data_IF_645092461434
#
_entry.id   IF_645092461434
#
_cell.length_a   1.000
_cell.length_b   1.000
_cell.length_c   1.000
_cell.angle_alpha   90.00
_cell.angle_beta   90.00
_cell.angle_gamma   90.00
#
_symmetry.space_group_name_H-M   'P 1'
#
loop_
_entity.id
_entity.type
_entity.pdbx_description
1 polymer ?
#
# COMPACT_ATOMS: atom_id res chain seq x y z
N UNK A 1 13.03 -9.28 -3.67
CA UNK A 1 12.67 -10.28 -3.64
C UNK A 1 11.52 -10.48 -4.87
N UNK A 2 11.44 -11.14 -6.40
CA UNK A 2 10.80 -11.12 -7.08
C UNK A 2 9.15 -11.61 -6.47
N UNK A 3 8.21 -10.95 -6.63
CA UNK A 3 6.65 -11.20 -6.14
C UNK A 3 6.10 -10.63 -4.88
N UNK A 4 7.36 -10.04 -4.46
CA UNK A 4 6.98 -9.33 -2.81
C UNK A 4 5.75 -7.98 -3.60
N UNK A 5 5.37 -7.43 -2.44
CA UNK A 5 4.13 -6.46 -2.56
C UNK A 5 4.31 -5.73 -1.38
N UNK A 6 3.62 -4.39 -1.93
CA UNK A 6 3.13 -3.34 -1.19
C UNK A 6 1.95 -3.13 -1.06
N UNK A 7 1.14 -2.92 0.17
CA UNK A 7 -0.36 -2.91 0.04
C UNK A 7 -0.62 -1.24 0.34
N UNK A 8 -1.11 -0.94 -1.17
CA UNK A 8 -2.64 0.24 -0.53
C UNK A 8 -2.82 0.59 0.54
N UNK A 9 -2.99 1.95 0.69
CA UNK A 9 -3.81 1.97 2.60
C UNK A 9 -4.78 1.29 2.66
N UNK A 10 -5.50 1.60 1.42
CA UNK A 10 -7.37 0.74 1.75
C UNK A 10 -7.01 -0.86 1.92
N UNK A 11 -6.34 -1.00 1.56
CA UNK A 11 -6.09 -2.77 1.38
C UNK A 11 -5.64 -2.77 3.25
N UNK A 12 -4.74 -2.33 3.17
CA UNK A 12 -4.11 -1.76 4.66
C UNK A 12 -5.31 -2.22 5.74
N UNK A 13 -6.30 -1.43 5.36
CA UNK A 13 -7.65 -1.28 6.39
C UNK A 13 -7.95 -2.29 6.26
N UNK A 14 -8.93 -2.61 5.25
CA UNK A 14 -9.71 -3.80 5.02
C UNK A 14 -9.17 -4.66 6.22
N UNK A 15 -7.75 -5.32 5.66
CA UNK A 15 -7.23 -6.72 5.99
C UNK A 15 -7.27 -6.43 7.61
N UNK A 16 -6.77 -5.57 8.24
CA UNK A 16 -7.23 -5.13 9.69
C UNK A 16 -8.74 -4.99 10.11
N UNK A 17 -9.51 -4.59 9.81
CA UNK A 17 -11.35 -4.65 9.98
C UNK A 17 -11.69 -6.00 8.83
N UNK A 18 -11.25 -6.97 8.62
CA UNK A 18 -11.61 -8.25 7.96
C UNK A 18 -12.49 -8.00 7.23
N UNK A 19 -12.92 -7.16 6.18
CA UNK A 19 -13.63 -6.37 5.16
C UNK A 19 -13.88 -7.24 4.44
N UNK A 20 -15.44 -7.35 3.69
CA UNK A 20 -15.68 -8.65 2.71
C UNK A 20 -15.52 -7.66 1.34
N UNK A 21 -14.76 -6.51 1.60
CA UNK A 21 -14.32 -5.89 0.30
C UNK A 21 -12.80 -6.69 -0.32
N UNK A 22 -12.15 -7.31 0.67
CA UNK A 22 -11.05 -8.25 0.29
C UNK A 22 -11.90 -9.68 0.01
N UNK A 23 -12.11 -9.95 -1.28
CA UNK A 23 -12.43 -11.30 -2.34
C UNK A 23 -10.89 -11.87 -1.52
N UNK A 24 -11.87 -13.50 -2.07
CA UNK A 24 -10.54 -14.44 -1.80
C UNK A 24 -9.54 -14.12 -2.88
N UNK A 25 -9.24 -13.83 -4.02
CA UNK A 25 -8.32 -13.78 -4.88
C UNK A 25 -7.59 -12.65 -4.22
N UNK A 26 -8.01 -11.68 -3.91
CA UNK A 26 -6.75 -10.70 -3.37
C UNK A 26 -6.30 -11.11 -2.07
N UNK A 27 -6.65 -12.09 -1.14
CA UNK A 27 -6.31 -12.59 -0.05
C UNK A 27 -5.61 -13.26 -0.65
N UNK A 28 -5.30 -14.62 -1.50
CA UNK A 28 -4.65 -15.48 -1.92
C UNK A 28 -3.42 -14.72 -2.72
N UNK A 29 -3.78 -13.26 -3.52
CA UNK A 29 -2.61 -12.75 -3.56
C UNK A 29 -1.45 -12.11 -2.43
N UNK A 30 -1.78 -11.76 -1.12
CA UNK A 30 -1.87 -11.14 -0.35
C UNK A 30 -0.67 -12.49 0.67
N UNK A 31 -1.00 -13.44 0.87
CA UNK A 31 -0.99 -15.11 1.54
C UNK A 31 0.03 -15.74 1.04
N UNK A 32 -0.05 -15.32 -0.77
CA UNK A 32 1.01 -16.00 -1.30
C UNK A 32 2.72 -15.38 -1.84
N UNK A 33 2.54 -14.00 -1.12
CA UNK A 33 3.41 -13.40 -1.58
C UNK A 33 5.26 -13.55 -0.70
N UNK A 34 5.68 -13.36 -1.42
CA UNK A 34 6.90 -13.98 -0.76
C UNK A 34 7.29 -13.18 0.23
N UNK A 35 7.22 -11.85 0.50
CA UNK A 35 7.57 -10.92 1.49
C UNK A 35 6.15 -9.57 1.01
N UNK A 36 5.45 -9.28 2.53
CA UNK A 36 4.41 -8.12 2.37
C UNK A 36 4.38 -7.23 3.06
N UNK A 37 4.91 -5.86 2.10
CA UNK A 37 5.21 -4.43 2.92
C UNK A 37 3.92 -3.58 3.03
N UNK A 38 3.92 -2.76 4.19
CA UNK A 38 3.14 -1.97 4.34
C UNK A 38 3.91 -0.69 4.57
N UNK A 39 3.79 0.95 3.97
CA UNK A 39 4.60 1.85 4.22
C UNK A 39 4.42 2.57 5.61
N UNK A 40 5.29 3.53 5.80
CA UNK A 40 5.11 4.23 6.86
C UNK A 40 3.90 5.38 6.27
N UNK A 41 4.49 5.67 4.96
CA UNK A 41 3.09 6.70 4.59
C UNK A 41 1.48 5.91 5.03
N UNK A 42 1.39 5.02 4.82
CA UNK A 42 0.33 4.39 5.22
C UNK A 42 -0.27 4.46 6.51
N UNK A 43 0.72 4.39 7.48
CA UNK A 43 0.47 4.48 8.75
C UNK A 43 -0.12 5.98 8.90
N UNK A 44 0.83 6.52 8.65
CA UNK A 44 0.72 8.55 8.36
C UNK A 44 -0.63 8.64 8.25
N UNK A 45 -1.19 8.20 6.94
CA UNK A 45 -2.36 8.64 6.15
C UNK A 45 -3.56 8.21 7.36
N UNK A 46 -3.83 6.91 7.44
CA UNK A 46 -4.65 6.09 8.23
C UNK A 46 -4.52 6.82 9.96
N UNK A 47 -3.65 7.21 10.18
CA UNK A 47 -3.79 8.34 11.70
C UNK A 47 -4.11 9.71 11.60
N UNK A 48 -3.81 10.40 9.63
CA UNK A 48 -4.98 11.71 9.95
C UNK A 48 -6.77 11.24 10.32
N UNK A 49 -6.38 9.82 8.92
CA UNK A 49 -8.29 9.50 8.79
C UNK A 49 -8.94 9.17 10.00
N UNK A 50 -7.69 8.91 11.07
CA UNK A 50 -8.41 7.77 11.98
C UNK A 50 -9.94 8.16 12.69
N UNK A 51 -10.26 9.25 13.02
CA UNK A 51 -11.92 9.91 13.38
C UNK A 51 -12.56 9.35 12.97
N UNK A 52 -12.77 8.97 11.33
CA UNK A 52 -13.79 8.65 10.30
C UNK A 52 -13.52 7.09 10.06
N UNK A 53 -12.29 6.49 10.51
CA UNK A 53 -12.39 5.17 10.24
C UNK A 53 -12.58 4.10 11.60
N UNK A 54 -13.62 3.79 11.78
CA UNK A 54 -14.07 2.36 12.86
C UNK A 54 -13.67 1.54 13.14
N UNK A 55 -13.27 1.07 14.42
CA UNK A 55 -12.32 -0.11 14.40
C UNK A 55 -11.06 -0.94 14.31
N UNK A 56 -10.66 0.63 14.33
CA UNK A 56 -9.08 0.66 14.11
C UNK A 56 -7.92 -0.01 15.30
N UNK A 57 -7.34 -1.08 15.21
CA UNK A 57 -6.31 -1.04 16.63
C UNK A 57 -5.37 0.12 17.14
N UNK A 58 -5.38 0.16 18.33
CA UNK A 58 -4.98 1.26 18.63
C UNK A 58 -2.99 1.77 18.31
N UNK A 59 -2.07 0.45 18.00
CA UNK A 59 -1.03 1.09 17.55
C UNK A 59 -0.76 0.01 15.75
N UNK A 60 -1.13 0.35 15.38
CA UNK A 60 -1.12 -0.28 13.90
C UNK A 60 -0.36 -0.73 13.19
N UNK A 61 1.20 -0.04 13.47
CA UNK A 61 2.77 -0.96 12.86
C UNK A 61 2.51 -1.94 13.92
N UNK A 62 2.66 -2.03 14.85
CA UNK A 62 2.36 -3.71 15.88
C UNK A 62 1.29 -4.39 15.31
N UNK A 63 0.16 -3.67 14.44
CA UNK A 63 -0.89 -4.98 14.26
C UNK A 63 -0.31 -5.50 12.90
N UNK A 64 0.06 -4.98 11.89
CA UNK A 64 0.70 -5.16 10.79
C UNK A 64 1.86 -5.92 10.86
N UNK A 65 2.96 -6.09 11.74
CA UNK A 65 3.89 -6.22 12.02
C UNK A 65 3.32 -8.08 12.88
N UNK A 66 2.63 -8.19 13.31
CA UNK A 66 1.70 -9.22 14.02
C UNK A 66 1.52 -10.32 13.25
N UNK A 67 0.80 -9.54 12.16
CA UNK A 67 -0.20 -10.83 10.95
C UNK A 67 1.03 -10.88 9.92
N UNK A 68 2.63 -10.42 10.30
CA UNK A 68 3.06 -11.04 9.36
C UNK A 68 3.93 -9.88 8.13
N UNK A 69 3.47 -8.77 7.77
CA UNK A 69 3.82 -7.71 7.34
C UNK A 69 5.16 -6.73 7.75
N UNK A 70 5.98 -6.68 6.43
CA UNK A 70 7.39 -5.58 7.36
C UNK A 70 6.95 -3.96 7.01
N UNK A 71 7.74 -3.40 7.89
CA UNK A 71 7.88 -1.78 7.46
C UNK A 71 8.60 -1.47 6.52
N UNK A 72 7.99 -0.88 5.37
CA UNK A 72 8.88 0.00 4.34
C UNK A 72 8.97 1.45 5.02
N UNK A 73 10.36 1.65 5.15
CA UNK A 73 10.39 3.32 5.62
C UNK A 73 10.15 4.20 4.36
N UNK A 74 9.65 4.80 4.28
CA UNK A 74 10.29 6.56 3.76
C UNK A 74 11.47 7.10 3.82
N UNK A 75 12.28 6.67 2.40
CA UNK A 75 13.71 7.54 2.28
C UNK A 75 13.33 8.15 1.36
N UNK A 76 14.76 9.32 1.28
CA UNK A 76 14.71 10.87 0.19
C UNK A 76 14.91 10.07 -1.14
N UNK A 77 15.17 9.07 -1.41
CA UNK A 77 15.12 8.21 -2.94
C UNK A 77 13.56 8.12 -2.86
N UNK A 78 12.93 7.35 -2.16
CA UNK A 78 11.10 7.34 -2.23
C UNK A 78 10.90 8.52 -2.86
N UNK A 79 10.67 10.16 -2.02
CA UNK A 79 10.42 11.33 -1.98
C UNK A 79 10.95 11.79 -3.40
N UNK A 80 12.09 11.64 -4.00
CA UNK A 80 12.54 12.22 -4.95
C UNK A 80 11.92 11.45 -6.14
N UNK A 81 11.73 10.28 -6.51
CA UNK A 81 10.82 9.62 -7.40
C UNK A 81 9.89 10.28 -7.32
N UNK A 82 8.77 10.71 -6.72
CA UNK A 82 7.92 11.45 -6.77
C UNK A 82 7.77 12.73 -8.03
N UNK A 83 8.88 13.25 -7.79
CA UNK A 83 9.35 14.24 -9.00
C UNK A 83 8.91 13.37 -10.49
N UNK A 84 9.61 12.34 -10.67
CA UNK A 84 9.36 11.82 -11.90
C UNK A 84 8.51 11.28 -12.60
N UNK A 85 7.34 11.10 -12.02
CA UNK A 85 6.28 10.49 -11.94
C UNK A 85 4.81 11.03 -13.04
N UNK A 86 5.54 11.58 -14.38
CA UNK A 86 4.93 12.49 -15.16
C UNK A 86 3.12 11.73 -15.37
N UNK A 87 3.38 10.60 -15.07
CA UNK A 87 1.33 10.16 -15.14
C UNK A 87 0.81 10.19 -14.36
N UNK A 88 1.79 10.61 -13.30
CA UNK A 88 0.29 10.58 -12.07
C UNK A 88 0.21 11.86 -11.33
N UNK A 89 0.84 12.96 -12.07
CA UNK A 89 0.68 14.64 -12.37
C UNK A 89 -1.00 14.43 -11.70
N UNK A 90 -1.36 15.50 -10.75
CA UNK A 90 -2.39 15.83 -9.89
C UNK A 90 -3.17 14.59 -9.54
N UNK A 91 -2.80 13.65 -9.16
CA UNK A 91 -3.06 12.29 -8.55
C UNK A 91 -2.67 12.42 -6.92
N UNK A 92 -3.43 11.74 -5.68
CA UNK A 92 -3.11 11.99 -4.50
C UNK A 92 -1.59 11.72 -4.31
N UNK A 93 -1.24 12.16 -2.96
CA UNK A 93 -0.27 12.81 -2.89
C UNK A 93 0.40 11.11 -2.27
N UNK A 94 -0.18 10.76 -1.21
CA UNK A 94 0.05 9.43 -0.45
C UNK A 94 0.09 8.11 -1.82
N UNK A 95 -0.78 7.98 -2.89
CA UNK A 95 -1.00 6.94 -4.01
C UNK A 95 0.33 7.18 -4.41
N UNK A 96 0.92 8.68 -4.91
CA UNK A 96 2.26 8.91 -5.58
C UNK A 96 3.60 8.13 -5.05
N UNK A 97 3.44 8.63 -3.39
CA UNK A 97 4.71 7.73 -2.84
C UNK A 97 4.54 6.44 -2.56
N UNK A 98 3.70 5.94 -2.86
CA UNK A 98 3.31 4.26 -2.54
C UNK A 98 3.91 4.05 -3.57
N UNK A 99 3.69 4.55 -5.21
CA UNK A 99 4.16 3.76 -6.47
C UNK A 99 5.50 4.64 -5.81
N UNK A 100 5.87 5.22 -6.22
CA UNK A 100 7.54 5.51 -5.91
C UNK A 100 8.41 4.86 -5.46
N UNK A 101 7.44 4.27 -3.87
CA UNK A 101 8.41 3.06 -3.30
C UNK A 101 8.30 1.62 -3.76
N UNK A 102 7.05 1.60 -4.49
CA UNK A 102 7.30 0.19 -5.09
C UNK A 102 8.58 -0.36 -6.19
N UNK A 103 8.34 1.23 -7.21
CA UNK A 103 9.50 1.31 -7.88
C UNK A 103 10.95 1.23 -7.49
N UNK A 104 10.98 1.90 -6.53
CA UNK A 104 12.35 2.16 -6.07
C UNK A 104 13.12 0.62 -5.49
N UNK A 105 12.23 -0.02 -4.80
CA UNK A 105 11.64 -1.32 -4.07
C UNK A 105 11.52 -2.64 -5.17
N UNK A 106 11.84 -2.71 -6.22
CA UNK A 106 10.88 -3.69 -6.86
C UNK A 106 10.11 -4.27 -6.44
N UNK A 107 9.12 -3.43 -6.09
CA UNK A 107 7.63 -4.17 -5.81
C UNK A 107 6.60 -3.73 -6.47
N UNK A 108 5.47 -5.13 -6.47
CA UNK A 108 4.23 -4.36 -6.83
C UNK A 108 3.24 -3.53 -5.71
N UNK A 109 2.47 -2.74 -6.29
CA UNK A 109 1.84 -1.88 -5.43
C UNK A 109 0.18 -2.90 -5.34
N UNK A 110 -0.38 -3.27 -4.29
CA UNK A 110 -1.72 -4.07 -4.31
C UNK A 110 -2.81 -2.83 -4.10
N UNK A 111 -3.77 -2.12 -4.79
CA UNK A 111 -4.74 -1.48 -5.15
C UNK A 111 -5.91 -1.62 -5.71
N UNK A 112 -6.97 -1.54 -5.13
CA UNK A 112 -8.34 -1.57 -5.61
C UNK A 112 -8.57 -0.24 -6.68
N UNK A 113 -7.90 0.91 -6.36
CA UNK A 113 -7.96 1.83 -7.24
C UNK A 113 -7.86 1.42 -8.46
N UNK A 114 -9.22 1.86 -9.73
CA UNK A 114 -8.52 1.46 -10.81
C UNK A 114 -8.11 2.29 -11.77
N UNK A 115 -8.28 3.65 -11.48
CA UNK A 115 -7.12 4.91 -12.10
C UNK A 115 -5.86 4.53 -11.89
N UNK A 116 -5.48 4.31 -10.65
CA UNK A 116 -4.05 3.98 -10.16
C UNK A 116 -3.68 3.28 -11.01
N UNK A 117 -4.43 2.13 -11.24
CA UNK A 117 -3.91 0.81 -12.37
C UNK A 117 -3.29 0.88 -13.42
N UNK A 118 -4.78 2.12 -14.06
CA UNK A 118 -4.56 2.64 -15.42
C UNK A 118 -3.44 3.42 -15.38
N UNK A 119 -2.85 3.74 -14.72
CA UNK A 119 -1.29 5.05 -14.90
C UNK A 119 -0.77 4.98 -14.53
N UNK A 120 -0.35 3.61 -13.76
CA UNK A 120 0.91 2.96 -13.21
C UNK A 120 0.75 1.30 -13.47
N UNK A 121 0.46 0.88 -14.83
CA UNK A 121 -0.08 -0.83 -14.56
C UNK A 121 1.31 -1.68 -14.63
N UNK A 122 2.90 -1.42 -14.28
CA UNK A 122 3.48 -1.89 -14.63
C UNK A 122 4.08 -1.69 -12.99
N UNK A 123 3.46 -1.25 -12.13
CA UNK A 123 3.77 -0.89 -10.70
C UNK A 123 2.70 -1.45 -9.41
N UNK A 124 1.50 -2.17 -10.61
CA UNK A 124 0.48 -2.24 -9.68
C UNK A 124 -0.04 -3.78 -10.29
N UNK A 125 -0.33 -4.02 -8.91
CA UNK A 125 -1.89 -5.70 -9.09
C UNK A 125 -3.37 -4.80 -8.50
N UNK A 126 -4.08 -5.32 -9.72
CA UNK A 126 -5.68 -4.59 -9.78
C UNK A 126 -6.05 -5.88 -8.50
N UNK A 127 -7.09 -5.70 -7.57
CA UNK A 127 -7.47 -6.38 -6.96
C UNK A 127 -9.01 -6.08 -6.64
#
# INVERSE_FOLDING_TARGET
LSGSVILDTHVLIWWVQKSTRLNAEAIEIIESAPEVYFSAASVFEIEIKRPKIPQLPIDLAAEFIKVGFSELPITSSHAAEVGRQESLLGHDSFDRLLIAQAEASGLKLVTADGKLTRLAPANTIAI
#
